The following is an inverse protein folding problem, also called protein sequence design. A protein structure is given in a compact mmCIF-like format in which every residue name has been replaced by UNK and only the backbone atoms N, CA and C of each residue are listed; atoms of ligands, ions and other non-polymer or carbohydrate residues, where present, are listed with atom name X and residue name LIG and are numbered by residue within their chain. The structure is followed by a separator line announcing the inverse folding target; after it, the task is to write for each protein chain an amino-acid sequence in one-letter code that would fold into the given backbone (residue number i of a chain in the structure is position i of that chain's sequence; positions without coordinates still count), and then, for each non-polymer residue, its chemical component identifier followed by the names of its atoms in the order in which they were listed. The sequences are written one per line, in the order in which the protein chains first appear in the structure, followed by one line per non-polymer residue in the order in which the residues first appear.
data_IF_031764013988
#
_entry.id   IF_031764013988
#
_cell.length_a   1.000
_cell.length_b   1.000
_cell.length_c   1.000
_cell.angle_alpha   90.00
_cell.angle_beta   90.00
_cell.angle_gamma   90.00
#
_symmetry.space_group_name_H-M   'P 1'
#
loop_
_entity.id
_entity.type
_entity.pdbx_description
1 polymer ?
#
# COMPACT_ATOMS: atom_id res chain seq x y z
N UNK A 1 -3.71 15.19 -13.57
CA UNK A 1 -3.28 15.19 -14.37
C UNK A 1 -2.94 14.60 -15.76
N UNK A 2 -2.93 13.02 -15.97
CA UNK A 2 -3.12 12.16 -16.73
C UNK A 2 -4.27 12.68 -17.96
N UNK A 3 -5.52 12.03 -16.73
CA UNK A 3 -6.92 12.23 -17.28
C UNK A 3 -7.09 13.76 -17.98
N UNK A 4 -6.84 14.61 -17.29
CA UNK A 4 -6.75 16.33 -17.63
C UNK A 4 -6.07 16.85 -19.41
N UNK A 5 -5.59 15.53 -20.29
CA UNK A 5 -4.45 15.77 -20.99
C UNK A 5 -2.93 16.69 -20.76
N UNK A 6 -2.72 16.48 -19.87
CA UNK A 6 -1.82 17.12 -19.70
C UNK A 6 -0.05 16.62 -20.08
N UNK A 7 -0.33 15.53 -20.15
CA UNK A 7 1.02 14.63 -20.87
C UNK A 7 0.50 14.03 -22.46
N UNK A 8 -0.45 15.03 -22.77
CA UNK A 8 -0.82 14.58 -24.27
C UNK A 8 0.27 14.99 -25.44
N UNK A 9 1.13 15.87 -24.71
CA UNK A 9 2.22 16.58 -26.17
C UNK A 9 3.82 15.88 -25.46
N UNK A 10 3.80 15.08 -24.49
CA UNK A 10 5.31 15.04 -23.95
C UNK A 10 5.32 13.37 -24.39
N UNK A 11 7.06 13.71 -24.81
CA UNK A 11 7.30 12.25 -25.49
C UNK A 11 7.91 11.12 -24.27
N UNK A 12 8.49 12.19 -22.99
CA UNK A 12 9.09 11.65 -21.62
C UNK A 12 8.71 12.41 -20.84
N UNK A 13 8.51 11.68 -19.66
CA UNK A 13 8.57 12.18 -18.31
C UNK A 13 9.21 11.72 -17.23
N UNK A 14 10.40 12.42 -16.79
CA UNK A 14 11.03 12.36 -15.75
C UNK A 14 10.42 12.47 -14.17
N UNK A 15 10.86 11.39 -13.02
CA UNK A 15 10.76 11.77 -11.56
C UNK A 15 11.46 10.98 -11.14
N UNK A 16 11.98 11.94 -9.80
CA UNK A 16 12.55 11.14 -8.72
C UNK A 16 12.20 11.33 -7.38
N UNK A 17 12.57 9.95 -6.28
CA UNK A 17 12.31 10.21 -5.42
C UNK A 17 13.61 10.03 -4.30
N UNK A 18 13.65 10.75 -2.93
CA UNK A 18 14.55 10.50 -2.02
C UNK A 18 14.72 9.13 -1.88
N UNK A 19 16.16 8.68 -1.39
CA UNK A 19 16.09 6.81 -0.88
C UNK A 19 17.55 7.17 -0.11
N UNK A 20 17.78 6.03 0.65
CA UNK A 20 19.07 5.73 0.90
C UNK A 20 20.15 5.65 0.13
N UNK A 21 20.17 5.61 -0.59
CA UNK A 21 21.24 5.60 -2.34
C UNK A 21 20.87 6.40 -3.73
N UNK A 22 21.81 6.73 -4.18
CA UNK A 22 21.58 7.36 -5.40
C UNK A 22 21.80 6.08 -6.85
N UNK A 23 21.02 5.97 -7.28
CA UNK A 23 20.71 5.03 -8.00
C UNK A 23 19.10 5.36 -9.12
N UNK A 24 19.07 3.96 -10.04
CA UNK A 24 17.82 4.58 -10.93
C UNK A 24 16.87 3.35 -10.63
N UNK A 25 15.71 3.32 -10.25
CA UNK A 25 14.79 2.98 -9.69
C UNK A 25 14.03 1.77 -11.22
N UNK A 26 14.80 0.73 -11.36
CA UNK A 26 14.87 -0.18 -12.07
C UNK A 26 13.95 -1.28 -12.01
N UNK A 27 12.79 -1.19 -10.87
CA UNK A 27 11.95 -2.14 -10.37
C UNK A 27 10.27 -1.76 -10.39
N UNK A 28 9.79 -3.13 -10.86
CA UNK A 28 8.84 -2.99 -10.94
C UNK A 28 7.71 -2.43 -9.76
N UNK A 29 6.74 -1.86 -9.57
CA UNK A 29 5.60 -1.57 -8.52
C UNK A 29 4.32 -1.96 -8.98
N UNK A 30 4.14 -2.56 -7.61
CA UNK A 30 2.63 -2.94 -7.62
C UNK A 30 1.75 -2.00 -7.39
N UNK A 31 0.62 -2.66 -8.61
CA UNK A 31 -0.63 -1.66 -8.41
C UNK A 31 -1.08 -1.71 -7.56
N UNK A 32 -2.24 -0.58 -7.01
CA UNK A 32 -2.83 -0.60 -5.89
C UNK A 32 -3.95 0.45 -6.39
N UNK A 33 -5.04 0.08 -5.43
CA UNK A 33 -6.54 0.59 -5.38
C UNK A 33 -7.11 0.26 -3.93
N UNK A 34 -7.42 1.87 -3.96
CA UNK A 34 -8.00 2.08 -2.17
C UNK A 34 -9.29 2.34 -2.44
N UNK A 35 -10.25 2.32 -1.26
CA UNK A 35 -11.81 2.02 -1.69
C UNK A 35 -11.84 2.24 0.24
N UNK A 36 -13.10 3.37 0.30
CA UNK A 36 -13.98 3.28 1.62
C UNK A 36 -15.15 2.55 1.85
N UNK A 37 -15.45 1.87 2.57
CA UNK A 37 -17.15 0.99 2.46
C UNK A 37 -17.66 1.36 3.37
N UNK A 38 -19.08 2.30 3.27
CA UNK A 38 -19.98 2.80 4.58
C UNK A 38 -20.91 2.09 4.73
N UNK A 39 -21.42 1.44 5.70
CA UNK A 39 -22.60 0.66 6.43
C UNK A 39 -23.78 1.74 7.11
N UNK A 40 -24.39 1.47 6.32
CA UNK A 40 -25.41 2.49 7.00
C UNK A 40 -27.02 1.48 7.92
N UNK A 41 -27.11 1.40 8.72
CA UNK A 41 -28.63 0.34 9.53
C UNK A 41 -29.46 1.15 10.58
N UNK A 42 -29.95 0.03 11.30
CA UNK A 42 -30.65 1.13 12.57
C UNK A 42 -29.81 1.05 13.68
N UNK A 43 -30.23 2.13 14.80
CA UNK A 43 -29.62 2.38 16.25
C UNK A 43 -30.97 1.34 17.17
N UNK A 44 -30.06 0.65 17.92
CA UNK A 44 -31.06 0.33 18.83
C UNK A 44 -30.52 0.00 20.18
N UNK A 45 -31.39 0.55 20.96
CA UNK A 45 -30.75 -0.17 22.56
C UNK A 45 -30.82 -1.86 22.78
N UNK A 46 -29.04 -2.07 22.74
CA UNK A 46 -28.63 -3.65 22.32
C UNK A 46 -29.25 -4.12 23.68
N UNK A 47 -29.58 -4.49 24.71
CA UNK A 47 -30.20 -4.95 25.93
C UNK A 47 -31.85 -5.05 24.95
N UNK A 48 -32.37 -3.95 25.45
CA UNK A 48 -33.91 -3.91 24.88
C UNK A 48 -34.54 -4.08 24.70
N UNK A 49 -33.92 -3.64 22.96
CA UNK A 49 -34.52 -4.04 21.89
C UNK A 49 -34.00 -3.99 20.35
N UNK A 50 -32.84 -5.05 20.61
CA UNK A 50 -31.93 -5.66 19.42
C UNK A 50 -32.64 -5.88 18.27
N UNK A 51 -33.48 -6.35 18.45
CA UNK A 51 -34.76 -6.85 17.09
C UNK A 51 -35.00 -5.86 16.45
N UNK A 52 -34.70 -4.28 16.51
CA UNK A 52 -35.30 -3.17 15.66
C UNK A 52 -34.20 -2.65 15.29
N UNK A 53 -32.58 -2.88 15.48
CA UNK A 53 -31.59 -2.58 14.97
C UNK A 53 -31.12 -3.29 14.01
N UNK A 54 -30.44 -2.74 13.16
CA UNK A 54 -29.56 -3.17 12.23
C UNK A 54 -27.72 -2.70 12.31
N UNK A 55 -27.25 -3.98 12.44
CA UNK A 55 -25.44 -3.27 13.27
C UNK A 55 -24.44 -3.16 11.89
N UNK A 56 -24.25 -1.73 10.96
CA UNK A 56 -23.59 -1.55 10.35
C UNK A 56 -22.18 -2.31 10.56
N UNK A 57 -21.61 -2.11 12.17
CA UNK A 57 -20.51 -2.92 12.47
C UNK A 57 -20.59 -4.18 12.29
N UNK A 58 -21.21 -4.69 12.81
CA UNK A 58 -21.42 -6.34 11.80
C UNK A 58 -21.08 -5.98 10.58
N UNK A 59 -21.38 -5.60 9.36
CA UNK A 59 -21.63 -5.52 8.31
C UNK A 59 -19.93 -5.33 8.07
N UNK A 60 -19.48 -4.71 8.33
CA UNK A 60 -17.69 -4.03 8.69
C UNK A 60 -17.24 -5.60 8.93
N UNK A 61 -17.74 -6.11 10.22
CA UNK A 61 -17.00 -7.31 10.52
C UNK A 61 -17.26 -8.74 9.44
N UNK A 62 -18.14 -9.29 8.96
CA UNK A 62 -18.93 -9.82 7.81
C UNK A 62 -18.09 -9.47 6.90
N UNK A 63 -17.55 -8.22 6.01
CA UNK A 63 -17.17 -7.68 5.26
C UNK A 63 -15.28 -8.28 5.57
N UNK A 64 -14.81 -7.90 6.63
CA UNK A 64 -13.38 -8.45 6.85
C UNK A 64 -13.25 -9.50 6.84
N UNK A 65 -14.14 -10.39 7.03
CA UNK A 65 -13.87 -12.03 7.45
C UNK A 65 -13.96 -12.74 6.08
N UNK A 66 -15.04 -11.97 5.38
CA UNK A 66 -15.15 -12.50 4.02
C UNK A 66 -13.86 -12.23 3.27
N UNK A 67 -13.33 -10.81 3.32
CA UNK A 67 -11.90 -10.27 2.73
C UNK A 67 -11.24 -11.43 3.40
N UNK A 68 -10.79 -11.70 4.24
CA UNK A 68 -9.61 -12.81 5.17
C UNK A 68 -9.65 -13.80 4.33
N UNK A 69 -11.21 -14.32 3.67
CA UNK A 69 -11.16 -15.85 3.01
C UNK A 69 -10.81 -15.76 1.82
N UNK A 70 -11.09 -14.51 1.06
CA UNK A 70 -10.62 -14.31 -0.07
C UNK A 70 -8.94 -14.22 -0.40
N UNK A 71 -8.23 -14.20 0.75
CA UNK A 71 -7.30 -14.14 0.83
C UNK A 71 -6.08 -15.45 0.26
N UNK A 72 -6.88 -16.43 0.28
CA UNK A 72 -6.49 -17.55 -0.06
C UNK A 72 -7.07 -17.94 -1.18
N UNK A 73 -6.91 -17.26 -2.21
CA UNK A 73 -8.45 -16.96 -3.61
C UNK A 73 -7.55 -16.20 -4.55
N UNK A 74 -6.55 -15.50 -4.19
CA UNK A 74 -6.07 -14.72 -4.90
C UNK A 74 -4.84 -15.21 -5.20
N UNK A 75 -3.97 -14.04 -6.06
CA UNK A 75 -2.59 -14.55 -6.39
C UNK A 75 -1.79 -14.19 -5.37
N UNK A 76 -0.53 -15.13 -5.23
CA UNK A 76 0.40 -14.64 -4.07
C UNK A 76 1.22 -13.20 -3.73
N UNK A 77 1.47 -12.68 -4.20
CA UNK A 77 1.89 -11.44 -4.29
C UNK A 77 0.95 -10.72 -4.08
N UNK A 78 -0.10 -10.83 -4.23
CA UNK A 78 -1.47 -9.70 -4.11
C UNK A 78 -1.27 -9.27 -2.48
N UNK A 79 -1.97 -8.52 -1.73
CA UNK A 79 -2.16 -7.99 -0.34
C UNK A 79 -3.06 -6.96 -0.62
N UNK A 80 -4.02 -7.57 0.90
CA UNK A 80 -4.87 -6.87 0.92
C UNK A 80 -5.34 -6.10 2.47
N UNK A 81 -5.32 -5.20 2.87
CA UNK A 81 -5.56 -4.61 4.13
C UNK A 81 -6.02 -3.85 4.44
N UNK A 82 -6.90 -3.23 5.57
CA UNK A 82 -8.03 -2.26 6.24
C UNK A 82 -7.79 -1.89 7.23
N UNK A 83 -8.28 -0.72 7.50
CA UNK A 83 -8.49 -0.05 8.60
C UNK A 83 -9.87 0.39 8.97
N UNK A 84 -10.63 0.23 10.13
CA UNK A 84 -11.85 0.64 10.48
C UNK A 84 -11.63 1.98 10.52
N UNK A 85 -12.51 3.33 9.79
CA UNK A 85 -12.15 4.27 9.82
C UNK A 85 -13.08 5.37 11.12
N UNK A 86 -14.67 4.39 10.74
CA UNK A 86 -15.72 4.64 11.65
C UNK A 86 -16.24 3.48 12.27
N UNK A 87 -16.12 3.18 13.81
CA UNK A 87 -16.39 2.04 14.42
C UNK A 87 -18.06 2.05 14.54
N UNK A 88 -18.72 3.63 14.41
CA UNK A 88 -20.00 3.63 14.66
C UNK A 88 -20.15 3.98 16.52
N UNK A 89 -19.19 4.44 16.66
CA UNK A 89 -19.22 4.98 18.24
C UNK A 89 -18.55 4.19 19.52
N UNK A 90 -18.43 4.35 20.77
CA UNK A 90 -17.88 3.48 21.35
C UNK A 90 -18.36 2.76 22.59
N UNK A 91 -20.15 2.85 22.60
CA UNK A 91 -20.82 2.50 23.61
C UNK A 91 -21.18 1.16 22.77
N UNK A 92 -21.21 -0.10 23.96
CA UNK A 92 -21.22 -1.52 23.22
C UNK A 92 -22.98 -1.68 23.83
N UNK A 93 -23.76 -0.61 24.64
CA UNK A 93 -24.95 -0.82 24.77
C UNK A 93 -25.83 -0.27 23.60
N UNK A 94 -25.31 0.10 22.35
CA UNK A 94 -25.92 0.67 20.92
C UNK A 94 -25.47 0.45 20.04
N UNK A 95 -26.95 -0.77 19.40
CA UNK A 95 -27.02 -1.24 17.79
C UNK A 95 -26.09 -0.34 16.56
N UNK A 96 -24.86 -0.33 16.26
CA UNK A 96 -24.38 0.74 15.65
C UNK A 96 -25.09 1.10 14.28
N UNK A 97 -25.56 2.28 14.19
CA UNK A 97 -25.90 2.65 12.92
C UNK A 97 -25.33 3.31 11.35
N UNK A 98 -24.43 3.20 11.69
CA UNK A 98 -23.18 3.78 10.79
C UNK A 98 -22.07 2.89 11.14
N UNK A 99 -21.23 2.44 10.17
CA UNK A 99 -19.92 2.27 10.05
C UNK A 99 -19.44 1.86 8.94
N UNK A 100 -17.40 2.69 9.10
CA UNK A 100 -16.81 2.89 7.70
C UNK A 100 -15.67 1.58 8.09
N UNK A 101 -14.88 0.96 6.55
CA UNK A 101 -13.96 0.42 6.53
C UNK A 101 -13.39 1.10 5.26
N UNK A 102 -12.15 0.95 5.48
CA UNK A 102 -10.82 1.51 4.23
C UNK A 102 -10.31 0.40 4.09
N UNK A 103 -10.25 0.40 2.68
CA UNK A 103 -9.30 -0.96 2.04
C UNK A 103 -8.12 -0.27 1.41
N UNK A 104 -6.95 -1.25 1.24
CA UNK A 104 -5.91 -1.31 -0.14
C UNK A 104 -5.76 -2.11 -0.08
N UNK A 105 -6.01 -2.54 -1.48
CA UNK A 105 -5.87 -3.84 -2.17
C UNK A 105 -4.59 -3.60 -2.92
N UNK A 106 -3.06 -4.48 -2.85
CA UNK A 106 -2.29 -4.50 -4.07
C UNK A 106 -1.59 -5.41 -4.88
N UNK A 107 -1.52 -5.84 -6.04
CA UNK A 107 -1.25 -6.32 -7.12
C UNK A 107 -0.26 -6.71 -8.01
N UNK A 108 0.64 -7.27 -8.44
CA UNK A 108 1.91 -7.05 -9.02
C UNK A 108 1.59 -6.19 -10.57
N UNK A 109 -0.41 -6.27 -10.73
CA UNK A 109 -0.67 -5.90 -12.09
C UNK A 109 -1.95 -5.30 -11.61
N UNK A 110 -2.58 -4.17 -12.43
CA UNK A 110 -3.99 -3.78 -12.18
C UNK A 110 -4.87 -4.30 -13.08
N UNK A 111 -4.61 -5.17 -13.28
CA UNK A 111 -6.19 -5.78 -13.66
C UNK A 111 -6.28 -7.24 -12.83
N UNK A 112 -5.02 -7.51 -12.52
CA UNK A 112 -5.32 -8.25 -10.99
C UNK A 112 -5.59 -7.61 -9.82
N UNK A 113 -5.06 -6.67 -9.45
CA UNK A 113 -5.50 -5.65 -8.30
C UNK A 113 -6.95 -5.30 -8.85
N UNK A 114 -7.64 -5.08 -9.78
CA UNK A 114 -9.46 -4.57 -10.50
C UNK A 114 -9.91 -5.99 -10.16
N UNK A 115 -9.55 -7.18 -10.52
CA UNK A 115 -10.14 -8.32 -10.44
C UNK A 115 -10.56 -8.03 -8.83
N UNK A 116 -9.34 -8.20 -8.07
CA UNK A 116 -9.80 -8.38 -6.71
C UNK A 116 -10.71 -7.34 -6.42
N UNK A 117 -10.48 -6.26 -6.38
CA UNK A 117 -11.39 -5.34 -6.05
C UNK A 117 -13.51 -5.17 -6.21
N UNK A 118 -13.53 -6.11 -7.46
CA UNK A 118 -14.58 -6.06 -7.57
C UNK A 118 -14.77 -7.17 -7.15
N UNK A 119 -14.17 -8.44 -6.29
CA UNK A 119 -14.22 -9.30 -5.45
C UNK A 119 -14.66 -8.82 -4.28
N UNK A 120 -13.93 -8.04 -3.80
CA UNK A 120 -14.14 -7.04 -2.26
C UNK A 120 -15.33 -6.44 -2.39
N UNK A 121 -15.58 -5.58 -3.67
CA UNK A 121 -17.09 -4.96 -3.40
C UNK A 121 -18.34 -5.94 -3.37
N UNK A 122 -18.07 -7.19 -3.87
CA UNK A 122 -19.46 -8.21 -3.85
C UNK A 122 -19.04 -8.72 -1.98
N UNK A 123 -18.25 -9.30 -1.88
CA UNK A 123 -17.97 -9.50 -0.25
C UNK A 123 -18.92 -8.58 0.20
N UNK A 124 -18.52 -7.02 0.21
CA UNK A 124 -19.27 -5.53 0.79
C UNK A 124 -20.64 -6.08 0.76
N UNK A 125 -20.93 -6.24 -0.44
CA UNK A 125 -22.51 -6.49 -1.08
C UNK A 125 -23.16 -7.42 -0.23
N UNK A 126 -22.79 -8.93 0.45
CA UNK A 126 -23.10 -10.13 0.90
C UNK A 126 -23.04 -9.76 2.47
N UNK A 127 -21.90 -8.75 2.86
CA UNK A 127 -22.05 -8.40 3.96
C UNK A 127 -23.55 -7.48 4.58
N UNK A 128 -23.27 -6.53 3.34
CA UNK A 128 -25.30 -5.78 3.54
C UNK A 128 -26.33 -6.36 3.66
N UNK A 129 -26.25 -7.45 2.67
CA UNK A 129 -27.67 -8.24 2.86
C UNK A 129 -27.77 -9.41 4.03
N UNK A 130 -26.57 -9.61 4.38
CA UNK A 130 -26.32 -10.98 5.83
C UNK A 130 -26.88 -9.51 6.64
N UNK A 131 -26.70 -8.17 6.71
CA UNK A 131 -27.29 -7.60 7.97
C UNK A 131 -28.09 -6.49 7.41
N UNK A 132 -29.11 -6.93 6.64
CA UNK A 132 -29.84 -5.85 5.98
C UNK A 132 -29.89 -4.22 6.38
N UNK A 133 -28.79 -3.99 5.69
CA UNK A 133 -27.85 -2.58 5.82
C UNK A 133 -27.53 -2.15 3.66
N UNK A 134 -27.73 -1.20 4.48
CA UNK A 134 -27.35 0.19 3.49
C UNK A 134 -25.78 -0.25 3.13
N UNK A 135 -25.01 -0.67 1.81
CA UNK A 135 -23.27 -0.21 1.64
C UNK A 135 -23.52 0.98 0.28
N UNK A 136 -22.66 2.23 1.05
CA UNK A 136 -22.44 3.18 0.12
C UNK A 136 -20.57 2.75 -0.41
N UNK A 137 -20.30 2.86 -1.43
CA UNK A 137 -18.63 2.61 -1.50
C UNK A 137 -18.19 3.98 -2.24
N UNK A 138 -17.00 4.24 -1.20
CA UNK A 138 -15.96 5.68 -1.93
C UNK A 138 -14.95 5.16 -2.50
N UNK A 139 -14.78 5.34 -3.81
CA UNK A 139 -13.52 5.12 -4.09
C UNK A 139 -12.19 6.25 -3.75
N UNK A 140 -11.11 5.54 -3.73
CA UNK A 140 -9.97 6.97 -3.39
C UNK A 140 -9.81 7.37 -4.03
N UNK A 141 -8.62 6.23 -4.77
CA UNK A 141 -7.52 6.03 -5.60
C UNK A 141 -6.95 4.91 -6.00
N UNK A 142 -6.69 5.13 -7.50
CA UNK A 142 -5.57 3.68 -7.55
C UNK A 142 -4.56 4.18 -8.63
N UNK A 143 -2.75 3.56 -8.36
CA UNK A 143 -2.32 3.74 -9.24
C UNK A 143 -2.11 2.05 -10.32
N UNK A 144 -1.85 2.55 -11.07
CA UNK A 144 -1.02 1.71 -12.03
C UNK A 144 0.25 0.91 -11.63
N UNK A 145 1.18 -0.14 -11.64
CA UNK A 145 2.15 -0.83 -12.13
C UNK A 145 3.10 0.18 -13.03
N UNK A 146 4.71 0.43 -12.30
CA UNK A 146 5.68 1.19 -12.88
C UNK A 146 5.42 -0.06 -13.39
N UNK A 147 6.52 0.21 -15.04
CA UNK A 147 6.82 -0.92 -15.89
C UNK A 147 7.87 -0.07 -16.30
N UNK A 148 9.57 -0.89 -15.82
CA UNK A 148 10.94 0.45 -16.42
C UNK A 148 10.74 0.25 -17.81
N UNK A 149 11.33 1.63 -18.21
CA UNK A 149 12.00 2.22 -19.32
C UNK A 149 13.28 1.54 -19.32
N UNK A 150 13.89 0.49 -19.98
CA UNK A 150 14.84 -0.06 -19.92
C UNK A 150 16.09 1.09 -20.34
N UNK A 151 15.56 1.54 -21.86
CA UNK A 151 16.20 2.71 -22.52
C UNK A 151 16.10 3.87 -22.36
N UNK A 152 15.60 4.69 -21.46
CA UNK A 152 15.76 5.45 -20.70
C UNK A 152 16.55 5.82 -19.48
N UNK A 153 16.44 4.69 -18.35
CA UNK A 153 17.21 3.73 -17.57
C UNK A 153 18.40 4.18 -17.76
N UNK A 154 18.84 3.79 -18.80
CA UNK A 154 20.69 3.03 -19.16
C UNK A 154 21.10 4.80 -19.44
N UNK A 155 20.13 5.59 -20.27
CA UNK A 155 20.80 6.81 -20.28
C UNK A 155 20.83 7.38 -19.18
N UNK A 156 19.95 7.72 -18.19
CA UNK A 156 20.19 8.01 -16.91
C UNK A 156 20.90 7.57 -15.99
N UNK A 157 21.73 6.47 -15.85
CA UNK A 157 21.95 5.51 -15.09
C UNK A 157 23.84 6.28 -15.31
N UNK A 158 24.10 6.46 -17.22
CA UNK A 158 24.95 6.77 -17.43
C UNK A 158 25.45 8.30 -16.83
N UNK A 159 24.36 9.12 -17.08
CA UNK A 159 24.66 10.81 -16.49
C UNK A 159 24.80 10.42 -15.22
N UNK A 160 24.17 9.87 -14.04
CA UNK A 160 24.20 9.92 -12.93
C UNK A 160 25.57 9.59 -12.03
N UNK A 161 26.28 8.25 -13.10
CA UNK A 161 27.67 8.02 -13.02
C UNK A 161 28.74 8.94 -13.38
N UNK A 162 28.44 10.00 -14.26
CA UNK A 162 29.02 11.25 -14.61
C UNK A 162 29.13 12.08 -13.56
N UNK A 163 28.11 12.35 -12.78
CA UNK A 163 27.76 13.22 -11.74
C UNK A 163 28.76 12.69 -10.55
N UNK A 164 28.84 11.42 -10.37
CA UNK A 164 29.45 11.11 -9.03
C UNK A 164 28.63 11.48 -7.55
N UNK A 165 29.24 11.03 -6.81
CA UNK A 165 28.92 11.29 -5.58
C UNK A 165 29.00 12.92 -4.99
N UNK A 166 28.63 13.50 -4.08
CA UNK A 166 28.69 14.35 -3.91
C UNK A 166 29.78 14.75 -2.44
N UNK A 167 30.75 15.64 -2.64
CA UNK A 167 31.48 15.78 -1.47
C UNK A 167 30.86 16.09 -0.15
N UNK A 168 30.98 14.97 1.14
CA UNK A 168 30.22 15.61 2.18
C UNK A 168 31.10 15.93 3.26
N UNK A 169 30.91 16.97 4.03
CA UNK A 169 31.67 17.90 5.05
C UNK A 169 31.68 17.09 6.16
N UNK A 170 32.22 17.25 6.77
CA UNK A 170 32.49 16.42 8.56
C UNK A 170 31.25 16.45 9.40
N UNK A 171 30.53 18.01 9.19
CA UNK A 171 29.23 18.39 10.21
C UNK A 171 27.98 16.86 9.38
N UNK A 172 28.37 16.93 7.79
CA UNK A 172 27.15 16.47 7.51
C UNK A 172 27.31 14.60 7.55
N UNK A 173 28.63 14.43 7.59
CA UNK A 173 28.50 12.77 8.30
C UNK A 173 28.63 12.65 9.85
N UNK A 174 28.58 13.51 10.72
CA UNK A 174 28.40 13.62 12.02
C UNK A 174 26.92 13.27 12.38
N UNK A 175 26.00 14.63 11.47
CA UNK A 175 24.76 14.35 11.51
C UNK A 175 23.67 13.08 11.06
N UNK A 176 24.40 12.63 9.92
CA UNK A 176 24.26 11.04 9.60
C UNK A 176 24.37 10.19 10.35
N UNK A 177 25.31 10.37 11.20
CA UNK A 177 25.89 9.26 12.44
C UNK A 177 25.00 9.36 13.27
N UNK A 178 24.56 10.93 13.78
CA UNK A 178 23.19 10.81 14.80
C UNK A 178 22.03 10.35 14.24
N UNK A 179 21.28 10.94 12.58
CA UNK A 179 20.42 9.91 12.37
C UNK A 179 20.20 8.19 12.23
N UNK A 180 21.51 7.73 11.41
CA UNK A 180 21.69 6.15 11.85
C UNK A 180 21.78 5.93 13.46
N UNK A 181 21.75 6.09 14.59
CA UNK A 181 21.84 5.96 15.38
C UNK A 181 20.18 5.68 16.31
N UNK A 182 19.25 6.78 15.74
CA UNK A 182 17.76 6.37 15.53
C UNK A 182 16.80 4.96 15.09
N UNK A 183 17.68 4.69 14.34
CA UNK A 183 17.57 3.13 13.33
C UNK A 183 17.83 2.44 14.19
N UNK A 184 16.46 1.34 14.09
CA UNK A 184 17.21 -0.01 14.88
C UNK A 184 17.76 -0.80 14.08
N UNK A 185 18.22 -1.99 14.64
CA UNK A 185 19.04 -3.09 13.36
C UNK A 185 18.10 -3.51 12.53
N UNK A 186 17.24 -3.65 12.09
CA UNK A 186 16.23 -4.16 11.19
C UNK A 186 15.79 -3.12 10.21
N UNK A 187 15.57 -1.57 10.69
CA UNK A 187 15.88 -0.95 9.93
C UNK A 187 16.87 -0.51 8.62
N UNK A 188 18.05 -1.17 9.75
CA UNK A 188 19.22 -1.04 9.07
C UNK A 188 19.33 -2.27 7.70
N UNK A 189 18.82 -3.50 8.11
CA UNK A 189 18.73 -4.29 7.32
C UNK A 189 18.05 -4.15 6.38
N UNK A 190 16.51 -3.56 6.67
CA UNK A 190 16.04 -3.54 5.24
C UNK A 190 16.28 -2.86 4.55
N UNK A 191 17.27 -1.48 4.59
CA UNK A 191 17.68 -0.73 4.43
C UNK A 191 18.69 -1.44 2.83
N UNK A 192 19.46 -1.74 3.54
CA UNK A 192 20.23 -2.86 2.92
C UNK A 192 19.91 -3.70 1.79
N UNK A 193 18.55 -4.53 2.10
CA UNK A 193 18.11 -5.27 1.54
C UNK A 193 17.14 -4.69 0.21
N UNK A 194 16.99 -3.48 0.19
CA UNK A 194 16.12 -2.62 -0.80
C UNK A 194 17.46 -2.36 -1.58
N UNK A 195 18.41 -1.65 -1.09
CA UNK A 195 19.54 -1.41 -1.92
C UNK A 195 19.91 -2.16 -2.49
N UNK A 196 20.16 -3.70 -2.26
CA UNK A 196 20.28 -5.26 -2.93
C UNK A 196 19.72 -5.20 -3.90
N UNK A 197 17.99 -5.35 -3.37
CA UNK A 197 16.73 -5.37 -4.65
C UNK A 197 17.67 -4.94 -5.84
N UNK A 198 17.24 -3.41 -5.33
CA UNK A 198 17.18 -2.47 -6.54
C UNK A 198 18.62 -2.51 -7.35
N UNK A 199 19.66 -2.23 -6.86
CA UNK A 199 20.93 -2.64 -7.68
C UNK A 199 21.24 -4.35 -8.33
N UNK A 200 20.42 -4.98 -8.10
CA UNK A 200 20.68 -5.95 -8.84
C UNK A 200 21.89 -6.87 -8.66
N UNK A 201 22.93 -7.76 -9.15
CA UNK A 201 24.14 -8.44 -8.65
C UNK A 201 25.08 -7.37 -8.41
N UNK A 202 25.02 -6.32 -8.76
CA UNK A 202 25.85 -5.36 -7.73
C UNK A 202 25.69 -4.19 -6.40
N UNK A 203 23.93 -4.17 -6.28
CA UNK A 203 23.49 -3.79 -4.83
C UNK A 203 23.98 -5.34 -4.20
N UNK A 204 23.78 -6.58 -4.94
CA UNK A 204 24.34 -7.63 -3.50
C UNK A 204 25.60 -7.48 -3.13
N UNK A 205 26.44 -7.28 -4.01
CA UNK A 205 28.10 -7.35 -3.91
C UNK A 205 28.09 -6.10 -2.92
N UNK A 206 27.64 -4.66 -2.67
CA UNK A 206 28.24 -3.47 -2.23
C UNK A 206 27.05 -3.98 -0.64
N UNK A 207 25.98 -4.39 -0.36
CA UNK A 207 25.53 -5.11 0.75
C UNK A 207 26.71 -6.09 1.00
N UNK A 208 27.10 -6.99 0.53
CA UNK A 208 28.32 -7.91 1.38
C UNK A 208 28.93 -7.15 1.94
N UNK A 209 29.73 -6.23 1.14
CA UNK A 209 30.47 -5.67 1.80
C UNK A 209 30.79 -4.55 3.16
N UNK A 210 29.37 -4.65 3.53
CA UNK A 210 29.03 -4.04 4.54
C UNK A 210 28.87 -4.69 5.82
N UNK A 211 28.95 -6.07 5.70
CA UNK A 211 29.90 -7.06 7.23
C UNK A 211 28.84 -8.10 7.07
N UNK A 212 27.83 -7.68 6.97
CA UNK A 212 26.81 -9.21 7.50
C UNK A 212 26.27 -9.84 6.60
N UNK A 213 26.33 -11.18 6.15
CA UNK A 213 25.60 -11.81 5.23
C UNK A 213 24.21 -11.58 5.29
N UNK A 214 24.02 -10.96 3.87
CA UNK A 214 22.45 -10.99 3.88
C UNK A 214 21.90 -12.51 3.64
N UNK A 215 21.21 -13.41 4.63
CA UNK A 215 21.01 -14.79 5.04
C UNK A 215 19.60 -14.76 4.36
N UNK A 216 18.97 -14.91 2.79
CA UNK A 216 18.41 -15.89 2.38
C UNK A 216 17.22 -16.93 3.08
N UNK A 217 15.78 -16.74 3.26
CA UNK A 217 14.96 -17.72 4.21
C UNK A 217 14.33 -17.84 2.72
#
# INVERSE_FOLDING_TARGET
MVREGLFDDVDAAVTWHPEGFSGMFNLRTLANIQAAFSFKGVAAHAANSPHLGRSALDAVTLMNTGANFLREHIVQEARLHYAITNSGGVSPNVVQADAEVLYLIRAPELPQAQAIYERVINIARGAALMTDTTLTVRFDKACSDYVPNRALEAVMERYLHQFGLPDYSDEERAFAAELRATLTDDDLRNARLNAARTGGEAGHAWAEQLGDKLFYG
#
